data_IF_774747681845
#
_entry.id   IF_774747681845
#
_cell.length_a   1.000
_cell.length_b   1.000
_cell.length_c   1.000
_cell.angle_alpha   90.00
_cell.angle_beta   90.00
_cell.angle_gamma   90.00
#
_symmetry.space_group_name_H-M   'P 1'
#
loop_
_entity.id
_entity.type
_entity.pdbx_description
1 polymer ?
#
# COMPACT_ATOMS: atom_id res chain seq x y z
N UNK A 1 11.70 -14.08 7.04
CA UNK A 1 10.89 -13.75 5.87
C UNK A 1 11.25 -15.35 5.15
N UNK A 2 9.97 -16.32 4.52
CA UNK A 2 9.62 -17.19 3.70
C UNK A 2 10.10 -16.79 2.36
N UNK A 3 10.12 -17.42 1.62
CA UNK A 3 10.24 -16.97 0.01
C UNK A 3 9.83 -16.72 -0.53
N UNK A 4 8.26 -16.87 -0.42
CA UNK A 4 7.01 -16.50 -0.87
C UNK A 4 6.84 -14.88 -0.63
N UNK A 5 7.22 -14.39 0.74
CA UNK A 5 7.39 -13.12 1.40
C UNK A 5 7.76 -12.25 0.80
N UNK A 6 9.43 -12.62 0.20
CA UNK A 6 10.33 -12.34 -0.44
C UNK A 6 9.95 -11.71 -1.86
N UNK A 7 9.63 -12.86 -2.60
CA UNK A 7 8.91 -12.39 -3.81
C UNK A 7 7.71 -11.26 -3.89
N UNK A 8 6.87 -11.55 -2.93
CA UNK A 8 5.80 -10.68 -3.15
C UNK A 8 5.75 -9.40 -2.53
N UNK A 9 6.73 -9.05 -2.03
CA UNK A 9 7.62 -7.59 -1.08
C UNK A 9 8.62 -7.28 -2.68
N UNK A 10 9.14 -7.75 -3.73
CA UNK A 10 10.00 -7.49 -4.68
C UNK A 10 8.74 -7.13 -5.58
N UNK A 11 7.93 -7.87 -5.99
CA UNK A 11 6.86 -7.92 -7.42
C UNK A 11 6.38 -6.33 -6.73
N UNK A 12 5.36 -6.30 -5.38
CA UNK A 12 5.12 -4.64 -4.86
C UNK A 12 5.95 -3.75 -5.34
N UNK A 13 7.10 -3.72 -4.69
CA UNK A 13 8.35 -2.39 -4.90
C UNK A 13 8.49 -2.28 -6.48
N UNK A 14 8.26 -3.32 -7.31
CA UNK A 14 8.55 -3.14 -8.53
C UNK A 14 6.98 -2.11 -9.44
N UNK A 15 5.56 -2.59 -8.62
CA UNK A 15 4.90 -1.71 -9.23
C UNK A 15 4.74 -0.54 -8.48
N UNK A 16 5.62 -0.21 -7.38
CA UNK A 16 5.69 0.69 -6.83
C UNK A 16 6.55 2.26 -7.86
N UNK A 17 7.46 1.34 -8.36
CA UNK A 17 8.42 2.14 -8.73
C UNK A 17 7.82 2.35 -10.56
N UNK A 18 6.85 1.48 -10.79
CA UNK A 18 6.20 1.35 -12.32
C UNK A 18 5.62 2.55 -11.99
N UNK A 19 4.69 2.63 -10.89
CA UNK A 19 3.71 3.96 -10.63
C UNK A 19 4.20 5.40 -10.15
N UNK A 20 5.70 5.23 -9.23
CA UNK A 20 6.54 6.40 -9.58
C UNK A 20 6.93 7.05 -10.40
N UNK A 21 7.51 6.08 -11.83
CA UNK A 21 8.26 6.87 -12.47
C UNK A 21 7.06 7.19 -13.79
N UNK A 22 6.02 7.14 -13.33
CA UNK A 22 4.70 7.65 -14.39
C UNK A 22 4.60 9.13 -14.59
N UNK A 23 5.02 9.94 -15.35
CA UNK A 23 5.16 11.10 -15.59
C UNK A 23 4.62 11.97 -15.72
N UNK A 24 3.94 13.19 -15.59
CA UNK A 24 3.21 13.92 -16.32
C UNK A 24 2.75 14.06 -17.56
N UNK A 25 3.79 13.91 -18.59
CA UNK A 25 3.34 13.51 -20.38
C UNK A 25 3.28 12.85 -20.15
N UNK A 26 4.02 11.42 -19.94
CA UNK A 26 2.93 9.81 -20.37
C UNK A 26 1.77 10.10 -19.92
N UNK A 27 1.17 10.64 -18.84
CA UNK A 27 -0.08 10.31 -18.02
C UNK A 27 -1.13 11.42 -19.52
N UNK A 28 -0.63 12.60 -19.97
CA UNK A 28 -1.32 13.15 -21.18
C UNK A 28 -1.79 12.58 -22.19
N UNK A 29 -0.16 11.70 -22.95
CA UNK A 29 -0.11 11.04 -23.57
C UNK A 29 -1.37 9.71 -23.36
N UNK A 30 -1.63 9.49 -22.57
CA UNK A 30 -2.48 7.86 -22.57
C UNK A 30 -4.14 8.54 -22.24
N UNK A 31 -4.89 7.50 -23.28
CA UNK A 31 -5.78 7.39 -23.52
C UNK A 31 -6.79 7.63 -22.12
N UNK A 32 -8.32 8.10 -22.24
CA UNK A 32 -9.20 8.11 -21.00
C UNK A 32 -8.89 7.04 -20.25
N UNK A 33 -9.57 5.54 -20.91
CA UNK A 33 -9.70 4.15 -20.63
C UNK A 33 -8.72 3.64 -19.90
N UNK A 34 -7.17 4.04 -20.51
CA UNK A 34 -5.93 3.46 -19.52
C UNK A 34 -6.13 4.50 -18.36
N UNK A 35 -6.39 5.69 -18.59
CA UNK A 35 -6.09 6.66 -17.37
C UNK A 35 -7.04 5.93 -16.07
N UNK A 36 -8.44 5.71 -16.64
CA UNK A 36 -9.47 4.99 -15.33
C UNK A 36 -8.79 3.73 -15.29
N UNK A 37 -8.20 2.38 -15.91
CA UNK A 37 -7.42 1.58 -15.55
C UNK A 37 -6.26 1.87 -13.86
N UNK A 38 -5.65 2.59 -14.74
CA UNK A 38 -4.47 3.23 -13.90
C UNK A 38 -4.75 3.96 -12.68
N UNK A 39 -6.00 4.52 -12.72
CA UNK A 39 -6.23 4.86 -11.26
C UNK A 39 -6.89 3.41 -10.32
N UNK A 40 -8.12 2.78 -11.25
CA UNK A 40 -7.82 1.31 -10.25
C UNK A 40 -7.00 0.59 -10.01
N UNK A 41 -6.05 0.38 -10.61
CA UNK A 41 -4.97 0.13 -10.19
C UNK A 41 -4.29 0.73 -8.63
N UNK A 42 -4.06 2.22 -9.09
CA UNK A 42 -3.60 2.69 -7.58
C UNK A 42 -4.67 2.58 -6.85
N UNK A 43 -6.05 2.48 -6.68
CA UNK A 43 -6.62 2.73 -5.78
C UNK A 43 -6.53 0.98 -4.66
N UNK A 44 -6.30 0.10 -5.94
CA UNK A 44 -6.63 -1.33 -5.46
C UNK A 44 -4.81 -1.13 -4.11
N UNK A 45 -3.63 -1.02 -4.85
CA UNK A 45 -2.42 -0.86 -4.32
C UNK A 45 -2.73 -0.15 -2.93
N UNK A 46 -3.57 1.22 -3.00
CA UNK A 46 -3.39 1.80 -2.05
C UNK A 46 -4.35 0.64 -0.69
N UNK A 47 -5.38 -0.03 -0.91
CA UNK A 47 -6.18 -0.64 -0.17
C UNK A 47 -5.26 -1.93 0.54
N UNK A 48 -4.73 -2.39 -0.54
CA UNK A 48 -3.28 -3.15 -0.02
C UNK A 48 -2.31 -2.81 0.86
N UNK A 49 -1.67 -1.83 0.50
CA UNK A 49 -0.67 -1.24 1.64
C UNK A 49 -1.52 -1.10 2.97
N UNK A 50 -2.93 -0.29 2.59
CA UNK A 50 -2.78 -0.08 4.36
C UNK A 50 -3.32 -1.52 5.12
N UNK A 51 -4.33 -2.36 3.75
CA UNK A 51 -4.55 -4.26 4.85
C UNK A 51 -2.71 -4.60 5.38
N UNK A 52 -1.44 -4.41 4.60
CA UNK A 52 -0.21 -4.49 5.12
C UNK A 52 -0.03 -4.07 6.17
N UNK A 53 -0.27 -2.71 6.66
CA UNK A 53 0.65 -1.99 7.56
C UNK A 53 -0.36 -1.79 8.98
N UNK A 54 -1.76 -2.18 8.69
CA UNK A 54 -2.50 -3.04 9.85
C UNK A 54 -2.25 -4.23 10.41
N UNK A 55 -1.84 -5.13 9.59
CA UNK A 55 -1.52 -6.19 10.18
C UNK A 55 -0.15 -6.66 11.13
N UNK A 56 0.77 -5.65 10.64
CA UNK A 56 2.17 -4.84 10.85
C UNK A 56 1.55 -4.32 12.83
N UNK A 57 0.90 -3.24 12.73
CA UNK A 57 0.14 -2.90 14.03
C UNK A 57 -0.47 -4.14 15.00
N UNK A 58 -1.22 -4.72 14.45
CA UNK A 58 -1.90 -6.27 15.13
C UNK A 58 -0.61 -7.40 15.49
N UNK A 59 0.04 -7.14 14.70
CA UNK A 59 1.54 -8.05 14.98
C UNK A 59 2.41 -7.66 16.29
N UNK A 60 2.85 -6.56 16.20
CA UNK A 60 3.46 -5.46 17.03
C UNK A 60 2.89 -5.34 18.88
N UNK A 61 1.35 -5.49 18.53
CA UNK A 61 0.32 -5.41 19.55
C UNK A 61 0.19 -7.12 20.10
N UNK A 62 0.53 -8.03 19.39
CA UNK A 62 0.62 -9.84 19.99
C UNK A 62 1.38 -9.94 20.22
N UNK A 63 3.02 -9.31 19.93
CA UNK A 63 4.14 -9.04 20.50
C UNK A 63 4.37 -8.60 21.72
N UNK A 64 3.46 -7.87 22.07
CA UNK A 64 3.96 -6.39 23.35
C UNK A 64 4.65 -5.43 23.17
N UNK A 65 4.88 -5.17 21.87
CA UNK A 65 5.82 -4.43 21.59
C UNK A 65 4.85 -2.99 21.27
N UNK A 66 3.22 -2.78 21.62
CA UNK A 66 2.60 -1.72 21.27
C UNK A 66 1.56 -1.98 22.26
N UNK A 67 1.31 -1.53 23.10
CA UNK A 67 0.07 -1.86 23.95
C UNK A 67 -1.45 -1.45 22.78
N UNK A 68 -2.85 -2.08 23.27
CA UNK A 68 -4.02 -2.35 22.64
C UNK A 68 -4.37 -0.62 22.30
N UNK A 69 -4.17 0.23 22.93
CA UNK A 69 -4.46 1.70 22.56
C UNK A 69 -3.36 2.19 21.98
N UNK A 70 -2.25 1.79 21.73
CA UNK A 70 -1.71 2.68 20.89
C UNK A 70 -1.66 1.90 19.32
N UNK A 71 -1.88 0.92 19.51
CA UNK A 71 -2.71 -0.01 17.94
C UNK A 71 -4.10 0.37 17.50
N UNK A 72 -4.63 0.65 18.67
CA UNK A 72 -6.09 1.63 17.73
C UNK A 72 -5.62 2.93 16.97
N UNK A 73 -4.72 4.03 18.40
CA UNK A 73 -4.31 5.15 17.35
C UNK A 73 -3.43 4.97 16.46
N UNK A 74 -2.72 4.14 15.87
CA UNK A 74 -1.55 3.71 14.67
C UNK A 74 -2.94 3.53 13.71
N UNK A 75 -4.02 2.67 14.22
CA UNK A 75 -5.28 2.38 13.10
C UNK A 75 -5.90 3.29 12.17
N UNK A 76 -5.86 4.44 13.58
CA UNK A 76 -6.75 6.08 12.96
C UNK A 76 -6.12 6.77 12.07
N UNK A 77 -4.59 6.60 12.37
CA UNK A 77 -3.74 7.48 11.47
C UNK A 77 -3.56 6.97 10.46
N UNK A 78 -3.53 5.64 10.27
CA UNK A 78 -3.51 4.80 8.90
C UNK A 78 -5.10 5.07 7.77
N UNK A 79 -5.74 4.74 8.45
CA UNK A 79 -7.24 5.62 7.76
C UNK A 79 -7.38 6.65 7.04
N UNK A 80 -6.68 8.04 8.23
CA UNK A 80 -6.50 9.05 7.72
C UNK A 80 -5.45 9.35 7.04
N UNK A 81 -4.51 8.44 6.55
CA UNK A 81 -3.19 8.56 5.60
C UNK A 81 -3.87 7.90 4.06
N UNK A 82 -4.66 7.23 3.98
CA UNK A 82 -4.87 6.34 3.08
C UNK A 82 -6.65 6.63 2.22
N UNK A 83 -7.28 6.69 3.20
CA UNK A 83 -8.60 7.04 3.07
C UNK A 83 -9.01 9.14 3.22
#
# INVERSE_FOLDING_TARGET
MNKKSKERLHLFRQVEEVLREMNQEAVKECSEATLQSMKHIYKELRIALYHVEVMRIERARDEGKISPKEAVHRKALLRKKYF
#
